data_IF_527817449723
#
_entry.id   IF_527817449723
#
_cell.length_a   1.000
_cell.length_b   1.000
_cell.length_c   1.000
_cell.angle_alpha   90.00
_cell.angle_beta   90.00
_cell.angle_gamma   90.00
#
_symmetry.space_group_name_H-M   'P 1'
#
loop_
_entity.id
_entity.type
_entity.pdbx_description
1 polymer ?
#
# COMPACT_ATOMS: atom_id res chain seq x y z
N UNK A 1 17.71 -13.07 -7.10
CA UNK A 1 18.34 -11.80 -7.73
C UNK A 1 17.01 -10.42 -7.16
N UNK A 2 17.57 -9.65 -6.79
CA UNK A 2 16.95 -8.35 -6.23
C UNK A 2 16.23 -7.43 -7.59
N UNK A 3 14.67 -7.67 -7.63
CA UNK A 3 14.48 -6.86 -8.90
C UNK A 3 14.11 -5.84 -8.58
N UNK A 4 14.62 -4.75 -9.10
CA UNK A 4 14.36 -3.68 -9.39
C UNK A 4 13.20 -3.03 -9.86
N UNK A 5 12.55 -2.45 -9.09
CA UNK A 5 10.76 -2.29 -9.50
C UNK A 5 11.02 -0.73 -9.64
N UNK A 6 10.16 -0.39 -11.05
CA UNK A 6 9.76 1.19 -11.20
C UNK A 6 8.37 1.37 -10.26
N UNK A 7 8.55 2.43 -9.50
CA UNK A 7 7.06 2.93 -8.65
C UNK A 7 6.66 4.24 -9.37
N UNK A 8 5.72 4.53 -9.57
CA UNK A 8 5.21 5.77 -10.07
C UNK A 8 4.62 6.04 -8.52
N UNK A 9 4.30 7.12 -7.98
CA UNK A 9 4.05 8.06 -6.47
C UNK A 9 3.87 9.29 -7.55
N UNK A 10 1.98 8.49 -7.04
CA UNK A 10 1.10 10.27 -7.12
C UNK A 10 0.73 10.86 -5.76
N UNK A 11 0.34 12.24 -6.06
CA UNK A 11 -0.50 12.74 -5.30
C UNK A 11 -1.55 13.46 -5.68
N UNK A 12 -2.65 12.73 -5.46
CA UNK A 12 -4.14 12.97 -6.31
C UNK A 12 -5.20 13.50 -5.18
N UNK A 13 -6.38 13.94 -5.19
CA UNK A 13 -7.47 14.47 -4.38
C UNK A 13 -8.15 13.51 -4.01
N UNK A 14 -9.10 13.36 -3.18
CA UNK A 14 -9.89 12.51 -3.03
C UNK A 14 -11.02 12.91 -3.71
N UNK A 15 -12.25 12.32 -3.40
CA UNK A 15 -13.48 12.73 -3.70
C UNK A 15 -14.29 13.95 -2.38
N UNK A 16 -14.75 14.66 -3.23
CA UNK A 16 -15.72 15.88 -2.01
C UNK A 16 -16.75 14.90 -1.84
N UNK A 17 -17.00 14.81 -0.68
CA UNK A 17 -18.30 14.66 0.07
C UNK A 17 -18.61 15.40 1.01
N UNK A 18 -20.08 16.25 0.48
CA UNK A 18 -21.07 16.83 1.39
C UNK A 18 -19.66 18.52 1.22
N UNK A 19 -19.74 18.62 2.86
CA UNK A 19 -18.83 20.40 2.68
C UNK A 19 -17.44 19.84 2.88
N UNK A 20 -16.52 18.97 3.09
CA UNK A 20 -15.76 18.42 3.86
C UNK A 20 -14.87 18.72 2.71
N UNK A 21 -13.59 19.37 3.32
CA UNK A 21 -12.51 19.76 2.24
C UNK A 21 -11.76 18.48 1.51
N UNK A 22 -11.59 18.87 0.44
CA UNK A 22 -10.36 18.13 -0.18
C UNK A 22 -9.54 17.60 0.60
N UNK A 23 -8.71 16.38 0.42
CA UNK A 23 -7.79 16.05 1.08
C UNK A 23 -7.39 14.82 -0.19
N UNK A 24 -5.24 14.87 0.60
CA UNK A 24 -4.38 14.28 -0.60
C UNK A 24 -4.66 12.92 -0.08
N UNK A 25 -4.51 12.55 -1.21
CA UNK A 25 -4.39 10.88 -0.91
C UNK A 25 -3.04 10.60 -1.93
N UNK A 26 -1.55 9.62 -1.33
CA UNK A 26 -0.46 9.26 -2.06
C UNK A 26 -1.02 8.10 -1.80
N UNK A 27 -0.42 7.93 -3.78
CA UNK A 27 -0.77 6.12 -4.04
C UNK A 27 0.56 5.87 -4.45
N UNK A 28 1.08 4.23 -4.43
CA UNK A 28 2.66 3.78 -4.99
C UNK A 28 1.72 2.85 -6.37
N UNK A 29 2.32 2.96 -7.42
CA UNK A 29 1.64 1.73 -8.31
C UNK A 29 3.31 1.68 -9.10
N UNK A 30 3.08 -0.14 -9.08
CA UNK A 30 3.82 -0.46 -10.03
C UNK A 30 4.01 0.36 -11.69
N UNK A 31 5.12 0.51 -12.18
CA UNK A 31 5.07 1.13 -13.53
C UNK A 31 4.25 0.04 -14.38
N UNK A 32 3.40 0.72 -15.42
CA UNK A 32 2.20 0.13 -15.83
C UNK A 32 0.87 -0.86 -15.63
N UNK A 33 1.22 -0.78 -13.93
CA UNK A 33 -0.06 -0.68 -13.44
C UNK A 33 -1.23 -0.09 -13.59
N UNK A 34 -2.64 -1.01 -12.98
CA UNK A 34 -3.83 -0.20 -13.05
C UNK A 34 -3.57 -0.28 -11.67
N UNK A 35 -3.37 -1.37 -10.37
CA UNK A 35 -3.16 -1.49 -9.32
C UNK A 35 -2.21 -0.73 -8.08
N UNK A 36 -2.70 -0.10 -7.14
CA UNK A 36 -1.79 0.58 -6.59
C UNK A 36 -2.14 0.29 -5.22
N UNK A 37 -1.10 0.60 -3.97
CA UNK A 37 -1.81 1.21 -2.57
C UNK A 37 -2.15 2.53 -2.59
N UNK A 38 -2.97 2.91 -1.67
CA UNK A 38 -3.78 3.75 -1.25
C UNK A 38 -2.98 4.41 0.17
N UNK A 39 -2.52 5.48 0.44
CA UNK A 39 -1.95 6.25 1.84
C UNK A 39 -3.05 7.35 2.42
N UNK A 40 -3.82 6.93 2.91
CA UNK A 40 -5.00 8.66 3.10
C UNK A 40 -5.06 8.51 4.84
N UNK A 41 -5.04 9.75 4.45
CA UNK A 41 -5.78 10.07 6.13
C UNK A 41 -7.82 10.07 6.69
N UNK A 42 -7.66 9.39 7.78
CA UNK A 42 -9.51 9.21 7.90
C UNK A 42 -9.51 10.04 9.25
N UNK A 43 -10.88 10.27 9.21
CA UNK A 43 -11.20 11.29 10.60
C UNK A 43 -11.06 12.95 10.65
N UNK A 44 -10.28 13.44 11.86
CA UNK A 44 -10.13 14.18 12.29
C UNK A 44 -11.14 15.62 12.48
N UNK A 45 -10.71 16.94 12.63
CA UNK A 45 -11.83 18.03 13.87
C UNK A 45 -13.11 18.21 13.48
N UNK A 46 -13.04 18.18 11.90
CA UNK A 46 -14.40 18.01 10.71
C UNK A 46 -15.52 16.66 10.91
N UNK A 47 -15.26 15.73 11.73
CA UNK A 47 -15.76 13.99 11.68
C UNK A 47 -15.67 13.82 13.24
N UNK A 48 -15.19 14.98 14.19
CA UNK A 48 -15.21 14.73 15.47
C UNK A 48 -14.60 13.30 15.91
N UNK A 49 -13.42 13.11 15.30
CA UNK A 49 -12.33 11.69 15.23
C UNK A 49 -10.92 12.39 15.24
N UNK A 50 -10.44 11.09 16.07
CA UNK A 50 -8.78 11.03 15.61
C UNK A 50 -8.46 11.22 14.18
N UNK A 51 -7.41 11.95 13.84
CA UNK A 51 -6.93 11.77 12.33
C UNK A 51 -6.12 9.61 12.77
N UNK A 52 -6.91 9.09 11.82
CA UNK A 52 -5.98 7.59 11.68
C UNK A 52 -5.63 7.53 10.43
N UNK A 53 -4.59 7.07 9.92
CA UNK A 53 -3.65 6.96 8.48
C UNK A 53 -4.19 5.26 8.04
N UNK A 54 -4.72 5.24 6.92
CA UNK A 54 -5.47 3.58 6.59
C UNK A 54 -4.49 3.48 5.27
N UNK A 55 -3.95 2.24 5.13
CA UNK A 55 -2.93 1.92 3.63
C UNK A 55 -3.60 0.81 3.39
N UNK A 56 -4.72 1.04 1.95
CA UNK A 56 -5.15 0.06 1.03
C UNK A 56 -4.21 -0.41 -0.26
N UNK A 57 -4.30 -1.72 0.02
CA UNK A 57 -3.55 -2.45 -1.54
C UNK A 57 -4.76 -2.82 -2.31
N UNK A 58 -3.74 -2.77 -3.27
CA UNK A 58 -4.86 -3.24 -4.51
C UNK A 58 -5.97 -3.03 -4.97
N UNK A 59 -6.06 -1.22 -4.63
CA UNK A 59 -7.30 -0.58 -5.19
C UNK A 59 -6.43 0.19 -6.64
N UNK A 60 -8.06 0.20 -7.36
CA UNK A 60 -7.30 1.03 -8.90
C UNK A 60 -6.96 2.44 -8.84
N UNK A 61 -6.09 2.76 -9.84
CA UNK A 61 -4.92 4.08 -9.95
C UNK A 61 -6.24 5.13 -10.20
N UNK A 62 -7.22 4.96 -11.55
CA UNK A 62 -8.43 5.44 -11.56
C UNK A 62 -9.66 5.04 -10.71
N UNK A 63 -9.78 4.85 -9.74
CA UNK A 63 -10.43 4.50 -8.30
C UNK A 63 -11.86 5.94 -8.03
N UNK A 64 -12.95 5.30 -8.68
CA UNK A 64 -14.23 6.03 -8.07
C UNK A 64 -13.94 6.92 -6.61
N UNK A 65 -12.95 7.06 -5.91
CA UNK A 65 -12.69 7.42 -4.74
C UNK A 65 -11.54 8.88 -5.27
N UNK A 66 -10.87 9.18 -6.04
CA UNK A 66 -10.39 10.16 -6.92
C UNK A 66 -10.95 11.50 -7.90
N UNK A 67 -11.15 12.36 -7.40
CA UNK A 67 -11.42 13.33 -7.97
C UNK A 67 -10.87 13.92 -9.20
N UNK A 68 -9.27 14.06 -8.70
CA UNK A 68 -8.37 14.09 -9.67
C UNK A 68 -6.55 13.59 -9.89
N UNK A 69 -6.05 13.64 -10.58
CA UNK A 69 -4.73 13.13 -10.09
C UNK A 69 -4.31 14.72 -10.69
N UNK A 70 -3.55 15.68 -9.65
CA UNK A 70 -3.32 16.58 -9.77
C UNK A 70 -2.44 16.95 -11.10
N UNK A 71 -2.29 17.65 -11.69
CA UNK A 71 -1.60 17.90 -13.15
C UNK A 71 0.15 18.26 -12.08
N UNK A 72 0.84 17.80 -12.29
CA UNK A 72 2.44 18.45 -11.78
C UNK A 72 2.92 17.48 -10.63
N UNK A 73 1.96 16.67 -10.13
CA UNK A 73 2.02 15.76 -8.51
C UNK A 73 2.38 14.42 -8.55
N UNK A 74 2.62 13.83 -10.53
CA UNK A 74 2.89 12.38 -10.70
C UNK A 74 4.80 12.37 -10.71
N UNK A 75 5.41 11.41 -9.80
CA UNK A 75 6.98 11.69 -9.84
C UNK A 75 7.65 9.96 -10.27
N UNK A 76 8.57 10.14 -11.03
CA UNK A 76 8.53 8.26 -11.22
C UNK A 76 9.79 7.92 -10.22
N UNK A 77 9.20 6.77 -9.56
CA UNK A 77 10.96 6.31 -8.44
C UNK A 77 11.44 5.29 -8.64
N UNK A 78 12.36 5.02 -8.68
CA UNK A 78 13.41 3.84 -9.34
C UNK A 78 13.38 2.87 -7.69
N UNK A 79 12.33 2.17 -7.21
CA UNK A 79 12.51 1.38 -5.73
C UNK A 79 13.49 -0.08 -5.87
N UNK A 80 14.06 -0.22 -5.14
CA UNK A 80 14.57 -1.60 -4.96
C UNK A 80 14.15 -2.16 -3.64
N UNK A 81 13.26 -3.17 -3.83
CA UNK A 81 12.70 -3.64 -2.25
C UNK A 81 13.71 -4.67 -2.33
N UNK A 82 14.00 -4.25 -1.20
CA UNK A 82 15.29 -4.58 0.24
C UNK A 82 14.39 -6.08 0.69
N UNK A 83 15.06 -7.08 0.96
CA UNK A 83 14.80 -7.92 1.99
C UNK A 83 14.54 -7.58 3.16
N UNK A 84 12.89 -8.29 3.49
CA UNK A 84 12.73 -7.52 4.94
C UNK A 84 13.85 -7.80 6.39
N UNK A 85 14.28 -6.92 6.87
CA UNK A 85 15.89 -7.61 7.43
C UNK A 85 14.90 -8.30 8.85
N UNK A 86 13.85 -8.12 9.09
CA UNK A 86 12.93 -8.66 10.28
C UNK A 86 12.22 -10.17 9.99
N UNK A 87 12.22 -10.44 8.40
CA UNK A 87 11.43 -11.82 8.09
C UNK A 87 12.47 -13.03 8.78
N UNK A 88 11.81 -13.15 9.96
CA UNK A 88 12.11 -14.79 10.78
C UNK A 88 12.16 -15.59 9.67
N UNK A 89 13.22 -16.23 9.23
CA UNK A 89 13.23 -17.55 8.96
C UNK A 89 12.39 -18.49 9.08
N UNK A 90 11.23 -18.80 8.17
CA UNK A 90 10.32 -19.90 8.82
C UNK A 90 10.53 -21.07 8.35
N UNK A 91 11.69 -21.61 8.43
CA UNK A 91 11.98 -23.28 8.75
C UNK A 91 11.76 -23.59 10.06
N UNK A 92 10.14 -23.81 9.98
CA UNK A 92 9.85 -25.00 11.16
C UNK A 92 10.80 -26.15 11.12
N UNK A 93 11.52 -26.72 12.36
CA UNK A 93 12.35 -28.10 12.09
C UNK A 93 11.31 -28.90 11.58
N UNK A 94 11.57 -29.57 10.52
CA UNK A 94 10.48 -30.87 10.03
C UNK A 94 10.57 -31.91 11.62
N UNK A 95 9.59 -31.96 12.04
CA UNK A 95 9.42 -32.70 13.31
C UNK A 95 9.82 -34.03 13.25
N UNK A 96 11.08 -34.76 12.77
CA UNK A 96 11.13 -36.59 13.11
C UNK A 96 10.42 -37.11 13.75
N UNK A 97 9.20 -37.68 14.15
CA UNK A 97 8.90 -38.61 15.25
C UNK A 97 8.65 -39.84 13.98
N UNK A 98 9.59 -40.55 13.58
CA UNK A 98 9.33 -41.68 13.55
C UNK A 98 9.54 -42.71 15.12
N UNK A 99 8.36 -42.91 15.34
CA UNK A 99 7.92 -43.86 16.61
C UNK A 99 7.75 -45.33 15.58
N UNK A 100 8.89 -46.60 15.85
CA UNK A 100 8.90 -47.49 15.39
C UNK A 100 7.80 -48.60 16.42
N UNK A 101 6.88 -49.56 15.65
CA UNK A 101 5.97 -50.54 16.42
C UNK A 101 6.57 -51.36 16.12
N UNK A 102 6.99 -52.55 16.56
CA UNK A 102 7.02 -53.64 16.92
C UNK A 102 7.66 -53.98 18.28
N UNK A 103 7.38 -54.55 19.53
CA UNK A 103 7.00 -56.12 19.36
C UNK A 103 6.13 -55.83 20.54
#
# INVERSE_FOLDING_TARGET
MSSSEVLKLYVVLGQRRGQNPLHWIILTAPEGSDRCTYYHMVGGPTQGKNYELQIQANKRVNSNGISAIAKGTTATWQAKMEPDPYAQSTSAPADSSSQGASE
#
